data_IF_069691957077
#
_entry.id   IF_069691957077
#
_cell.length_a   1.000
_cell.length_b   1.000
_cell.length_c   1.000
_cell.angle_alpha   90.00
_cell.angle_beta   90.00
_cell.angle_gamma   90.00
#
_symmetry.space_group_name_H-M   'P 1'
#
loop_
_entity.id
_entity.type
_entity.pdbx_description
1 polymer ?
#
# COMPACT_ATOMS: atom_id res chain seq x y z
N UNK A 1 -12.29 19.45 -7.77
CA UNK A 1 -10.88 18.81 -8.55
C UNK A 1 -10.49 20.07 -9.28
N UNK A 2 -9.56 20.19 -9.00
CA UNK A 2 -8.35 21.20 -9.61
C UNK A 2 -8.31 20.94 -11.20
N UNK A 3 -8.46 22.34 -11.90
CA UNK A 3 -8.78 22.17 -13.24
C UNK A 3 -7.14 21.79 -14.24
N UNK A 4 -6.09 22.60 -12.82
CA UNK A 4 -4.18 22.20 -13.66
C UNK A 4 -3.76 20.58 -13.58
N UNK A 5 -4.47 19.98 -12.39
CA UNK A 5 -3.76 18.76 -12.49
C UNK A 5 -4.34 17.94 -13.75
N UNK A 6 -6.07 18.02 -13.49
CA UNK A 6 -6.86 17.23 -14.97
C UNK A 6 -6.30 18.02 -16.48
N UNK A 7 -5.50 19.25 -16.55
CA UNK A 7 -5.28 19.49 -17.89
C UNK A 7 -3.75 18.78 -18.09
N UNK A 8 -2.93 18.83 -16.67
CA UNK A 8 -1.38 18.50 -17.15
C UNK A 8 -1.74 16.90 -17.24
N UNK A 9 -2.93 16.05 -17.03
CA UNK A 9 -2.63 14.49 -17.19
C UNK A 9 -3.47 14.47 -18.60
N UNK A 10 -4.51 14.95 -19.01
CA UNK A 10 -4.84 15.24 -20.11
C UNK A 10 -3.81 15.65 -21.35
N UNK A 11 -2.81 16.44 -21.23
CA UNK A 11 -1.66 16.63 -22.22
C UNK A 11 -0.95 15.51 -22.29
N UNK A 12 -0.45 14.89 -20.87
CA UNK A 12 0.58 14.05 -20.80
C UNK A 12 -0.43 12.80 -21.71
N UNK A 13 -1.83 12.54 -21.69
CA UNK A 13 -2.48 11.37 -22.18
C UNK A 13 -2.23 11.63 -23.59
N UNK A 14 -2.94 12.88 -23.92
CA UNK A 14 -2.91 13.21 -25.56
C UNK A 14 -1.42 12.90 -26.39
N UNK A 15 0.09 13.43 -25.58
CA UNK A 15 0.80 13.03 -25.72
C UNK A 15 1.72 11.56 -26.20
N UNK A 16 0.72 10.47 -25.58
CA UNK A 16 0.98 9.21 -25.46
C UNK A 16 0.38 8.48 -26.48
N UNK A 17 -1.08 9.11 -26.51
CA UNK A 17 -1.93 8.62 -27.41
C UNK A 17 -1.40 8.68 -28.55
N UNK A 18 -0.54 9.72 -28.94
CA UNK A 18 -0.70 10.54 -30.46
C UNK A 18 1.11 10.56 -30.61
N UNK A 19 1.61 10.08 -29.86
CA UNK A 19 3.24 10.11 -30.27
C UNK A 19 4.02 9.47 -29.77
N UNK A 20 4.22 8.63 -28.50
CA UNK A 20 4.43 7.72 -27.96
C UNK A 20 3.86 5.86 -28.30
N UNK A 21 2.68 5.86 -28.61
CA UNK A 21 2.24 4.63 -29.01
C UNK A 21 2.54 4.46 -30.44
N UNK A 22 1.79 5.36 -31.18
CA UNK A 22 2.06 5.31 -32.46
C UNK A 22 3.92 4.98 -33.26
N UNK A 23 5.14 5.13 -32.27
CA UNK A 23 6.56 5.68 -31.93
C UNK A 23 6.53 3.53 -31.52
N UNK A 24 5.84 3.61 -30.39
CA UNK A 24 6.22 2.52 -29.82
C UNK A 24 5.72 1.36 -31.17
N UNK A 25 4.62 1.10 -31.44
CA UNK A 25 4.21 0.51 -32.36
C UNK A 25 5.13 0.13 -33.91
N UNK A 26 5.46 1.03 -34.03
CA UNK A 26 6.57 1.21 -35.23
C UNK A 26 7.79 0.54 -35.61
N UNK A 27 8.83 0.57 -34.03
CA UNK A 27 9.39 -0.06 -33.21
C UNK A 27 9.19 -1.11 -33.05
N UNK A 28 7.92 -1.64 -32.58
CA UNK A 28 7.94 -3.48 -31.89
C UNK A 28 7.50 -4.26 -33.87
N UNK A 29 6.84 -3.60 -34.77
CA UNK A 29 6.06 -3.83 -35.32
C UNK A 29 4.93 -4.82 -35.19
N UNK A 30 3.97 -4.32 -34.47
CA UNK A 30 2.87 -5.00 -34.00
C UNK A 30 2.25 -3.95 -33.34
N UNK A 31 0.73 -3.75 -33.45
CA UNK A 31 -0.10 -3.14 -32.39
C UNK A 31 -0.03 -3.41 -31.26
N UNK A 32 -0.42 -2.28 -29.88
CA UNK A 32 0.10 -2.41 -28.71
C UNK A 32 -1.47 -3.44 -28.54
N UNK A 33 -1.14 -4.39 -27.32
CA UNK A 33 -2.67 -5.03 -26.73
C UNK A 33 -3.02 -4.07 -25.67
N UNK A 34 -4.30 -3.60 -24.97
CA UNK A 34 -4.36 -2.90 -23.96
C UNK A 34 -3.83 -3.34 -22.50
N UNK A 35 -3.14 -4.38 -22.36
CA UNK A 35 -2.70 -4.33 -21.27
C UNK A 35 -0.70 -4.16 -21.69
N UNK A 36 -0.35 -3.69 -22.59
CA UNK A 36 0.82 -3.23 -23.16
C UNK A 36 0.72 -1.75 -22.86
N UNK A 37 -0.56 -0.80 -23.28
CA UNK A 37 -0.62 0.44 -23.05
C UNK A 37 -0.88 0.60 -22.05
N UNK A 38 -1.46 0.02 -21.18
CA UNK A 38 -1.87 0.29 -19.75
C UNK A 38 -0.45 0.38 -19.10
N UNK A 39 0.39 -0.80 -19.54
CA UNK A 39 2.03 -0.50 -18.55
C UNK A 39 2.54 0.40 -18.98
N UNK A 40 2.58 0.56 -20.22
CA UNK A 40 3.78 1.85 -20.66
C UNK A 40 2.84 3.35 -20.24
N UNK A 41 1.71 3.32 -20.05
CA UNK A 41 1.34 4.53 -19.37
C UNK A 41 1.59 4.99 -17.58
N UNK A 42 1.74 3.72 -16.80
CA UNK A 42 2.01 3.46 -15.77
C UNK A 42 3.63 3.97 -15.33
N UNK A 43 4.37 2.82 -16.48
CA UNK A 43 5.69 3.22 -16.46
C UNK A 43 6.03 4.37 -16.70
N UNK A 44 5.13 5.49 -17.65
CA UNK A 44 5.55 6.90 -17.82
C UNK A 44 5.04 7.85 -17.02
N UNK A 45 4.23 7.68 -15.88
CA UNK A 45 3.89 8.16 -14.74
C UNK A 45 4.56 8.13 -13.82
N UNK A 46 5.05 6.48 -13.42
CA UNK A 46 5.90 6.15 -12.08
C UNK A 46 7.15 6.37 -12.24
N UNK A 47 7.79 6.60 -13.39
CA UNK A 47 9.33 6.74 -13.78
C UNK A 47 10.20 6.02 -12.73
N UNK A 48 10.25 4.77 -12.40
CA UNK A 48 10.96 4.23 -11.43
C UNK A 48 12.33 4.24 -11.43
N UNK A 49 13.08 4.24 -12.69
CA UNK A 49 14.17 4.77 -12.95
C UNK A 49 14.73 6.15 -12.64
N UNK A 50 14.13 6.90 -12.09
CA UNK A 50 14.61 8.22 -11.42
C UNK A 50 14.77 7.86 -10.24
N UNK A 51 14.13 7.12 -9.73
CA UNK A 51 14.90 6.18 -8.26
C UNK A 51 15.37 5.06 -8.14
N UNK A 52 16.24 4.30 -9.05
CA UNK A 52 16.93 3.26 -8.82
C UNK A 52 18.32 3.91 -9.14
N UNK A 53 18.98 3.98 -7.68
CA UNK A 53 20.29 4.95 -8.03
C UNK A 53 21.44 3.29 -8.47
N UNK A 54 22.46 4.11 -8.85
CA UNK A 54 23.94 2.95 -9.05
C UNK A 54 24.33 2.32 -7.58
N UNK A 55 24.21 1.00 -8.10
CA UNK A 55 24.68 0.45 -6.51
C UNK A 55 26.12 0.37 -6.68
N UNK A 56 26.54 0.45 -7.96
CA UNK A 56 27.88 -0.02 -8.01
C UNK A 56 29.12 0.81 -7.68
N UNK A 57 29.69 0.08 -6.70
CA UNK A 57 30.65 0.85 -5.99
C UNK A 57 32.14 0.34 -6.49
N UNK A 58 32.23 0.20 -7.64
CA UNK A 58 33.46 0.13 -8.41
C UNK A 58 34.44 -0.97 -8.53
N UNK A 59 34.28 -1.66 -7.37
CA UNK A 59 34.81 -3.41 -7.73
C UNK A 59 34.07 -4.20 -7.68
N UNK A 60 34.68 -5.32 -8.48
CA UNK A 60 33.99 -6.52 -9.26
C UNK A 60 33.22 -6.33 -10.15
N UNK A 61 32.35 -7.35 -11.12
CA UNK A 61 31.51 -7.34 -11.85
C UNK A 61 30.17 -6.23 -11.97
N UNK A 62 30.04 -5.44 -12.98
CA UNK A 62 28.63 -4.50 -12.62
C UNK A 62 27.29 -5.60 -12.44
N UNK A 63 26.68 -4.77 -11.62
CA UNK A 63 25.19 -5.25 -11.55
C UNK A 63 24.45 -5.27 -12.86
N UNK A 64 23.43 -6.28 -13.40
CA UNK A 64 22.31 -6.50 -14.47
C UNK A 64 21.79 -5.17 -14.17
N UNK A 65 21.31 -4.60 -15.06
CA UNK A 65 20.44 -3.53 -15.43
C UNK A 65 19.25 -3.57 -14.18
N UNK A 66 19.32 -2.80 -13.43
CA UNK A 66 18.51 -2.72 -12.37
C UNK A 66 17.12 -1.65 -12.87
N UNK A 67 17.42 -0.83 -13.59
CA UNK A 67 16.31 -0.04 -13.97
C UNK A 67 15.74 -0.50 -14.81
N UNK A 68 15.90 -1.74 -15.97
CA UNK A 68 15.06 -2.98 -16.37
C UNK A 68 14.67 -3.77 -15.57
N UNK A 69 14.81 -4.28 -14.78
CA UNK A 69 14.33 -5.22 -13.52
C UNK A 69 13.37 -4.01 -12.75
N UNK A 70 13.81 -3.24 -11.97
CA UNK A 70 12.25 -2.13 -11.47
C UNK A 70 11.20 -2.20 -12.52
N UNK A 71 11.50 -1.72 -13.77
CA UNK A 71 9.98 -2.03 -14.47
C UNK A 71 9.82 -3.38 -14.92
N UNK A 72 10.64 -4.64 -15.01
CA UNK A 72 9.92 -5.86 -14.69
C UNK A 72 9.10 -6.18 -13.46
N UNK A 73 9.25 -5.74 -12.48
CA UNK A 73 8.24 -5.86 -11.33
C UNK A 73 7.14 -4.91 -11.30
N UNK A 74 7.23 -3.72 -12.01
CA UNK A 74 5.60 -3.09 -12.18
C UNK A 74 5.17 -3.71 -13.41
N UNK A 75 5.79 -4.19 -14.54
CA UNK A 75 5.30 -4.78 -15.20
C UNK A 75 4.17 -6.25 -14.60
N UNK A 76 4.96 -6.99 -13.93
CA UNK A 76 4.77 -8.01 -13.09
C UNK A 76 3.38 -7.85 -12.40
N UNK A 77 3.09 -6.81 -11.68
CA UNK A 77 2.26 -6.25 -10.96
C UNK A 77 0.98 -5.92 -12.10
N UNK A 78 0.96 -5.05 -12.79
CA UNK A 78 0.43 -4.63 -14.14
C UNK A 78 -0.37 -5.76 -14.89
N UNK A 79 0.63 -6.90 -15.25
CA UNK A 79 -0.14 -8.24 -15.52
C UNK A 79 -0.23 -8.81 -14.97
N UNK A 80 -0.70 -8.91 -13.64
CA UNK A 80 -0.98 -9.39 -12.55
C UNK A 80 -0.20 -11.06 -12.25
N UNK A 81 1.06 -10.93 -12.74
CA UNK A 81 1.60 -12.18 -12.77
C UNK A 81 2.58 -12.65 -11.24
N UNK A 82 1.56 -13.71 -11.35
CA UNK A 82 1.88 -14.55 -9.34
C UNK A 82 3.23 -14.95 -8.84
N UNK A 83 4.36 -15.53 -9.80
CA UNK A 83 5.45 -15.29 -9.69
C UNK A 83 6.88 -14.95 -9.95
N UNK A 84 7.93 -14.59 -9.84
CA UNK A 84 9.15 -14.04 -10.48
C UNK A 84 9.30 -15.11 -11.91
N UNK A 85 8.89 -16.50 -11.54
CA UNK A 85 9.12 -17.51 -12.71
C UNK A 85 7.96 -17.09 -13.78
N UNK A 86 6.95 -16.56 -13.59
CA UNK A 86 5.78 -16.28 -14.38
C UNK A 86 6.42 -15.30 -15.16
N UNK A 87 6.97 -14.17 -14.51
CA UNK A 87 7.53 -12.69 -14.97
C UNK A 87 8.60 -13.48 -16.13
N UNK A 88 9.73 -14.39 -15.93
CA UNK A 88 10.48 -14.58 -16.94
C UNK A 88 10.06 -15.11 -18.10
N UNK A 89 9.03 -16.03 -17.68
CA UNK A 89 8.75 -16.90 -18.71
C UNK A 89 7.77 -15.50 -19.53
N UNK A 90 7.09 -15.18 -18.96
CA UNK A 90 6.48 -13.84 -19.97
C UNK A 90 6.93 -13.37 -20.93
N UNK A 91 8.35 -12.33 -19.81
CA UNK A 91 9.89 -11.77 -20.77
C UNK A 91 10.16 -12.57 -22.02
N UNK A 92 10.14 -13.94 -21.87
CA UNK A 92 10.94 -14.93 -22.62
C UNK A 92 10.15 -14.97 -23.92
N UNK A 93 9.08 -15.22 -24.08
CA UNK A 93 8.27 -15.10 -24.90
C UNK A 93 7.56 -13.48 -25.52
N UNK A 94 7.87 -12.88 -24.77
CA UNK A 94 7.27 -11.35 -25.60
C UNK A 94 7.91 -10.55 -25.82
N UNK A 95 8.77 -10.63 -26.71
CA UNK A 95 9.51 -9.26 -27.29
C UNK A 95 9.49 -8.12 -26.81
N UNK A 96 7.99 -8.08 -27.01
CA UNK A 96 7.76 -6.32 -27.01
C UNK A 96 7.49 -5.99 -25.13
N UNK A 97 6.98 -7.10 -24.52
CA UNK A 97 7.24 -6.82 -22.98
C UNK A 97 8.88 -6.72 -22.68
N UNK A 98 9.85 -7.51 -23.37
CA UNK A 98 10.81 -7.50 -22.99
C UNK A 98 11.76 -6.14 -23.20
N UNK A 99 11.21 -5.65 -24.35
CA UNK A 99 11.53 -3.91 -24.72
C UNK A 99 11.32 -3.25 -24.02
N UNK A 100 10.14 -2.85 -23.60
CA UNK A 100 9.00 -2.07 -22.77
C UNK A 100 10.11 -2.16 -21.22
N UNK A 101 10.32 -3.28 -20.99
CA UNK A 101 11.49 -2.91 -19.81
C UNK A 101 12.46 -2.73 -19.66
N UNK A 102 12.79 -2.58 -21.15
CA UNK A 102 14.48 -1.83 -21.22
C UNK A 102 15.40 -3.20 -21.66
N UNK A 103 14.80 -4.49 -21.27
CA UNK A 103 15.59 -5.54 -21.63
C UNK A 103 16.38 -5.81 -23.20
N UNK A 104 17.65 -5.90 -23.67
CA UNK A 104 17.99 -5.62 -25.15
C UNK A 104 17.66 -6.77 -25.55
N UNK A 105 17.07 -7.27 -26.53
CA UNK A 105 17.03 -8.74 -27.54
C UNK A 105 18.39 -9.65 -27.64
N UNK A 106 19.46 -8.75 -27.75
CA UNK A 106 20.95 -9.60 -28.25
C UNK A 106 21.08 -10.03 -27.08
N UNK A 107 20.89 -10.17 -26.00
CA UNK A 107 20.82 -10.42 -24.63
C UNK A 107 20.18 -11.43 -24.34
N UNK A 108 20.96 -12.15 -23.30
CA UNK A 108 19.77 -13.48 -22.45
C UNK A 108 19.43 -13.06 -21.11
N UNK A 109 18.20 -13.30 -20.78
CA UNK A 109 17.64 -12.43 -19.60
C UNK A 109 18.02 -13.06 -18.96
N UNK A 110 18.47 -11.92 -17.43
CA UNK A 110 18.82 -12.51 -15.95
C UNK A 110 18.45 -14.48 -15.41
N UNK A 111 18.61 -14.14 -14.81
CA UNK A 111 18.26 -15.45 -14.21
C UNK A 111 17.24 -15.27 -13.46
N UNK A 112 16.70 -16.32 -12.77
CA UNK A 112 15.29 -16.09 -11.44
C UNK A 112 16.89 -15.42 -10.22
N UNK A 113 17.53 -16.10 -9.97
CA UNK A 113 18.24 -15.68 -8.90
C UNK A 113 19.14 -14.05 -9.00
N UNK A 114 18.95 -13.81 -10.10
CA UNK A 114 19.52 -11.73 -10.28
C UNK A 114 18.45 -11.10 -10.14
N UNK A 115 16.98 -11.88 -10.98
CA UNK A 115 15.35 -11.09 -10.44
C UNK A 115 15.19 -11.44 -8.77
N UNK A 116 15.81 -12.50 -8.07
CA UNK A 116 15.59 -12.49 -6.83
C UNK A 116 16.29 -11.08 -5.51
N UNK A 117 17.86 -11.55 -6.25
CA UNK A 117 18.56 -10.24 -5.66
C UNK A 117 17.96 -8.91 -5.67
N UNK A 118 17.61 -8.52 -7.49
CA UNK A 118 17.26 -7.62 -7.44
C UNK A 118 16.06 -6.87 -6.65
N UNK A 119 15.05 -8.24 -6.50
CA UNK A 119 13.79 -7.94 -6.01
C UNK A 119 14.12 -7.05 -4.27
N UNK A 120 15.45 -8.22 -3.72
CA UNK A 120 15.77 -8.14 -1.78
C UNK A 120 16.23 -6.66 -1.85
N UNK A 121 16.77 -6.48 -2.95
CA UNK A 121 17.76 -5.37 -2.65
C UNK A 121 16.28 -3.98 -3.02
N UNK A 122 15.69 -4.33 -3.72
CA UNK A 122 14.30 -2.93 -3.69
C UNK A 122 13.23 -3.02 -2.84
N UNK A 123 13.29 -4.11 -2.06
CA UNK A 123 12.81 -4.48 -0.81
C UNK A 123 13.33 -3.88 0.28
N UNK A 124 14.47 -4.13 0.38
CA UNK A 124 15.74 -3.55 1.40
C UNK A 124 16.01 -2.00 1.64
N UNK A 125 15.83 -1.21 0.40
CA UNK A 125 15.78 0.00 0.16
C UNK A 125 14.24 0.38 0.03
N UNK A 126 13.44 0.20 -0.10
CA UNK A 126 11.61 1.14 -0.06
C UNK A 126 11.69 1.12 -1.49
N UNK A 127 12.38 0.87 -2.60
CA UNK A 127 11.87 1.29 -4.10
C UNK A 127 10.92 1.57 -3.91
N UNK A 128 9.73 1.15 -4.13
CA UNK A 128 8.02 0.82 -4.76
C UNK A 128 7.72 2.34 -3.93
N UNK A 129 7.93 2.10 -2.31
CA UNK A 129 7.42 2.63 -1.40
C UNK A 129 7.74 4.29 -1.34
N UNK A 130 9.20 4.71 -1.67
CA UNK A 130 9.71 6.16 -2.22
C UNK A 130 9.59 6.17 -3.81
N UNK A 131 8.97 6.00 -4.28
CA UNK A 131 8.78 6.21 -6.00
C UNK A 131 6.95 6.10 -5.59
N UNK A 132 6.46 5.51 -4.90
CA UNK A 132 4.95 5.95 -4.66
C UNK A 132 4.52 7.31 -3.64
N UNK A 133 5.89 7.12 -2.40
CA UNK A 133 5.64 8.84 -2.12
C UNK A 133 5.98 9.82 -2.95
N UNK A 134 6.84 10.00 -3.73
CA UNK A 134 7.35 11.23 -4.83
C UNK A 134 5.99 11.40 -5.71
N UNK A 135 5.42 10.19 -6.35
CA UNK A 135 4.22 10.17 -7.01
C UNK A 135 3.18 10.78 -6.43
N UNK A 136 2.86 10.48 -5.44
CA UNK A 136 1.72 11.36 -4.40
C UNK A 136 1.92 12.86 -4.11
N UNK A 137 3.27 13.27 -3.69
CA UNK A 137 3.80 14.35 -3.67
C UNK A 137 3.64 15.32 -4.66
N UNK A 138 4.04 15.11 -6.13
CA UNK A 138 3.91 15.60 -7.50
C UNK A 138 2.62 15.73 -7.29
N UNK A 139 2.02 15.16 -7.50
CA UNK A 139 0.17 15.33 -8.02
C UNK A 139 -0.67 15.69 -7.37
N UNK A 140 -0.79 15.32 -5.85
CA UNK A 140 -1.49 15.44 -4.65
C UNK A 140 -0.80 16.55 -3.41
N UNK A 141 -0.02 17.06 -3.28
CA UNK A 141 1.07 17.03 -2.38
C UNK A 141 0.40 18.83 -1.70
N UNK A 142 0.05 19.42 -2.67
CA UNK A 142 -0.36 20.99 -2.85
C UNK A 142 -1.93 20.92 -3.24
N UNK A 143 -2.66 20.01 -2.73
CA UNK A 143 -4.21 19.64 -3.24
C UNK A 143 -4.73 19.38 -1.38
N UNK A 144 -5.92 19.70 -1.28
CA UNK A 144 -7.16 19.73 -0.74
C UNK A 144 -7.36 18.18 -1.09
N UNK A 145 -7.19 16.87 -0.21
CA UNK A 145 -8.11 16.05 -0.53
C UNK A 145 -9.58 15.46 0.71
N UNK A 146 -10.05 15.42 -0.05
CA UNK A 146 -11.99 15.71 0.81
C UNK A 146 -11.37 14.96 1.58
N UNK A 147 -11.42 13.19 1.47
CA UNK A 147 -11.60 12.35 2.36
C UNK A 147 -10.50 11.00 2.34
N UNK A 148 -10.00 11.18 3.54
CA UNK A 148 -8.85 9.55 3.29
C UNK A 148 -9.39 8.66 4.16
N UNK A 149 -10.11 7.45 3.29
CA UNK A 149 -10.55 6.16 3.63
C UNK A 149 -9.68 5.53 4.11
N UNK A 150 -9.83 5.11 5.21
CA UNK A 150 -8.95 4.20 6.13
C UNK A 150 -9.48 3.05 6.26
N UNK A 151 -8.83 1.67 5.64
CA UNK A 151 -9.28 0.58 6.29
C UNK A 151 -7.90 -1.00 6.09
N UNK A 152 -8.15 -1.92 6.54
CA UNK A 152 -7.25 -2.40 6.27
C UNK A 152 -8.15 -4.05 5.45
N UNK A 153 -6.94 -4.67 4.55
CA UNK A 153 -7.10 -5.86 3.98
C UNK A 153 -6.21 -7.19 4.23
N UNK A 154 -6.94 -8.45 4.37
CA UNK A 154 -6.19 -9.44 4.57
C UNK A 154 -5.24 -9.98 3.41
N UNK A 155 -3.69 -10.34 3.82
CA UNK A 155 -2.57 -10.55 3.28
C UNK A 155 -2.63 -12.06 3.40
N UNK A 156 -3.12 -13.29 2.30
CA UNK A 156 -2.70 -14.74 3.15
C UNK A 156 -0.82 -14.55 2.45
N UNK A 157 -0.08 -14.98 3.39
CA UNK A 157 0.98 -15.42 3.15
C UNK A 157 1.60 -16.89 2.95
N UNK A 158 2.61 -16.79 2.33
CA UNK A 158 3.13 -18.52 2.03
C UNK A 158 3.79 -18.91 2.63
N UNK A 159 4.22 -18.22 4.29
CA UNK A 159 5.13 -18.83 5.69
C UNK A 159 4.47 -18.97 6.83
N UNK A 160 4.62 -19.69 7.33
CA UNK A 160 4.23 -20.12 8.68
C UNK A 160 3.91 -19.19 9.71
N UNK A 161 3.11 -18.96 10.44
CA UNK A 161 3.28 -18.19 11.56
C UNK A 161 4.26 -18.43 12.24
N UNK A 162 5.43 -16.95 12.84
CA UNK A 162 6.05 -16.96 13.85
C UNK A 162 6.08 -17.46 15.00
N UNK A 163 6.83 -17.90 15.56
CA UNK A 163 7.14 -19.10 17.38
C UNK A 163 6.78 -17.56 17.79
N UNK A 164 5.55 -17.83 18.45
CA UNK A 164 5.83 -16.68 19.56
C UNK A 164 6.71 -17.20 20.97
N UNK A 165 7.13 -16.11 21.28
CA UNK A 165 7.89 -16.16 22.31
C UNK A 165 7.20 -16.73 23.79
N UNK A 166 7.62 -17.77 24.65
CA UNK A 166 6.92 -18.19 25.86
C UNK A 166 6.45 -16.78 26.79
N UNK A 167 5.46 -16.89 27.08
CA UNK A 167 4.72 -15.33 27.82
C UNK A 167 5.55 -15.54 29.27
N UNK A 168 6.33 -14.44 28.82
CA UNK A 168 7.00 -13.94 29.90
C UNK A 168 5.99 -14.57 31.13
N UNK A 169 6.11 -14.43 32.45
CA UNK A 169 5.51 -14.68 34.00
C UNK A 169 5.31 -13.20 34.04
N UNK A 170 4.14 -13.05 33.41
CA UNK A 170 3.99 -11.77 34.29
C UNK A 170 3.18 -11.85 35.36
N UNK A 171 3.93 -11.01 36.28
CA UNK A 171 2.88 -11.33 38.18
C UNK A 171 1.36 -11.60 37.98
N UNK A 172 1.07 -12.50 38.42
CA UNK A 172 -0.39 -12.31 38.44
C UNK A 172 -1.08 -11.62 38.52
N UNK A 173 -1.65 -10.29 38.29
CA UNK A 173 -2.74 -9.64 37.91
C UNK A 173 -3.68 -10.08 39.32
N UNK A 174 -3.61 -9.25 40.02
CA UNK A 174 -4.83 -9.37 41.23
C UNK A 174 -5.82 -9.13 40.35
N UNK A 175 -7.01 -10.55 40.20
CA UNK A 175 -8.36 -9.67 40.34
C UNK A 175 -9.28 -9.02 40.93
N UNK A 176 -10.39 -8.51 40.91
CA UNK A 176 -11.40 -8.09 41.33
C UNK A 176 -11.23 -6.33 41.27
N UNK A 177 -12.30 -5.66 41.92
CA UNK A 177 -11.77 -4.02 41.42
C UNK A 177 -11.03 -3.72 42.55
N UNK A 178 -9.86 -2.39 42.03
CA UNK A 178 -9.26 -1.92 43.12
C UNK A 178 -9.87 -1.53 44.19
N UNK A 179 -9.39 -1.48 45.49
CA UNK A 179 -9.99 -0.78 46.72
C UNK A 179 -9.88 0.91 46.35
N UNK A 180 -10.74 1.48 47.24
CA UNK A 180 -10.97 2.70 46.85
C UNK A 180 -9.60 3.53 48.04
N UNK A 181 -8.43 3.79 46.59
CA UNK A 181 -7.80 4.72 46.68
C UNK A 181 -6.66 3.71 46.04
N UNK A 182 -7.07 2.94 45.58
CA UNK A 182 -5.63 1.90 45.08
C UNK A 182 -5.80 2.05 43.59
N UNK A 183 -4.47 2.75 43.37
CA UNK A 183 -4.03 3.50 41.94
C UNK A 183 -3.53 1.96 41.35
N UNK A 184 -3.64 1.95 40.70
CA UNK A 184 -2.97 0.15 39.60
C UNK A 184 -2.34 1.11 38.74
N UNK A 185 -0.99 0.78 38.56
CA UNK A 185 -0.24 1.58 36.94
C UNK A 185 -0.79 0.07 36.06
N UNK A 186 -1.19 1.01 35.10
CA UNK A 186 -1.70 0.24 34.29
C UNK A 186 0.02 0.91 32.96
N UNK A 187 0.42 -0.45 32.17
CA UNK A 187 1.19 -0.04 31.09
C UNK A 187 0.65 0.67 30.52
N UNK A 188 1.07 1.56 29.45
CA UNK A 188 0.26 2.74 27.91
C UNK A 188 0.42 1.28 27.16
N UNK A 189 -1.23 1.34 26.94
CA UNK A 189 -1.23 0.98 25.50
C UNK A 189 -0.94 1.59 24.45
N UNK A 190 -0.67 0.61 23.25
CA UNK A 190 0.29 1.20 21.94
C UNK A 190 -0.07 2.55 21.56
N UNK A 191 -1.65 2.33 21.92
CA UNK A 191 -1.79 4.06 21.10
C UNK A 191 -1.69 4.68 21.96
N UNK A 192 -1.43 5.09 23.18
CA UNK A 192 -0.75 5.87 23.94
C UNK A 192 0.10 6.01 23.89
N UNK A 193 1.45 5.03 23.52
CA UNK A 193 2.62 5.38 23.35
C UNK A 193 3.00 6.05 22.25
N UNK A 194 2.28 5.46 21.29
CA UNK A 194 2.25 6.02 19.92
C UNK A 194 1.92 7.54 19.84
N UNK A 195 1.33 8.42 20.84
CA UNK A 195 0.48 9.91 20.84
C UNK A 195 1.96 10.13 21.33
N UNK A 196 3.06 9.82 22.19
CA UNK A 196 4.09 9.86 22.48
C UNK A 196 5.60 10.18 21.61
N UNK A 197 5.14 9.12 20.48
CA UNK A 197 6.22 9.51 19.65
C UNK A 197 6.76 10.34 18.86
N UNK A 198 7.54 10.79 18.04
CA UNK A 198 8.27 11.89 17.38
C UNK A 198 7.48 11.52 16.39
N UNK A 199 7.63 10.36 15.70
CA UNK A 199 6.81 10.18 14.09
C UNK A 199 6.81 8.74 13.84
N UNK A 200 5.97 9.11 12.21
CA UNK A 200 5.39 8.00 12.14
C UNK A 200 6.61 6.73 11.90
N UNK A 201 8.20 7.01 11.49
CA UNK A 201 8.95 5.50 11.57
C UNK A 201 9.27 5.13 13.00
N UNK A 202 9.06 5.68 14.02
CA UNK A 202 9.21 5.09 15.03
C UNK A 202 7.99 4.41 15.76
N UNK A 203 6.81 5.08 14.98
CA UNK A 203 5.57 4.49 15.44
C UNK A 203 5.53 2.85 14.72
N UNK A 204 6.28 2.71 13.61
CA UNK A 204 6.12 1.99 12.65
C UNK A 204 6.84 0.89 12.83
N UNK A 205 8.04 1.11 13.61
CA UNK A 205 8.88 0.17 14.30
C UNK A 205 8.31 -0.32 15.46
N UNK A 206 7.68 0.03 16.07
CA UNK A 206 6.64 -0.47 17.69
C UNK A 206 5.61 -1.57 16.80
N UNK A 207 5.27 -1.29 15.41
CA UNK A 207 4.01 -2.18 15.21
C UNK A 207 4.97 -3.92 14.72
N UNK A 208 3.83 -4.82 15.03
CA UNK A 208 4.52 -6.39 15.21
C UNK A 208 4.24 -6.27 13.75
N UNK A 209 5.48 -6.90 13.44
CA UNK A 209 5.55 -7.24 11.59
C UNK A 209 5.89 -8.42 10.71
N UNK A 210 6.20 -9.74 12.00
CA UNK A 210 6.14 -11.01 11.93
C UNK A 210 4.68 -12.08 11.08
N UNK A 211 5.19 -12.59 10.73
CA UNK A 211 3.68 -13.87 9.83
C UNK A 211 2.64 -13.97 11.39
N UNK A 212 1.51 -14.30 11.07
CA UNK A 212 0.79 -14.45 12.09
C UNK A 212 -0.41 -14.92 11.74
N UNK A 213 -1.20 -15.44 12.75
CA UNK A 213 -2.64 -15.77 12.77
C UNK A 213 -3.26 -14.98 12.36
N UNK A 214 -4.17 -14.28 11.63
CA UNK A 214 -5.12 -12.87 11.38
C UNK A 214 -6.68 -13.90 11.46
N UNK A 215 -7.96 -13.36 12.36
CA UNK A 215 -9.07 -13.48 12.30
C UNK A 215 -10.20 -12.18 12.12
N UNK A 216 -10.81 -12.74 11.52
CA UNK A 216 -12.70 -11.66 11.17
C UNK A 216 -13.65 -12.23 11.35
N UNK A 217 -14.48 -11.82 11.44
CA UNK A 217 -15.98 -12.12 11.68
C UNK A 217 -16.27 -11.53 10.32
N UNK A 218 -17.26 -12.17 9.40
CA UNK A 218 -18.13 -11.55 8.16
C UNK A 218 -19.09 -10.72 8.60
N UNK A 219 -20.00 -10.59 7.69
CA UNK A 219 -21.37 -9.81 7.22
C UNK A 219 -22.73 -10.87 8.39
N UNK A 220 -22.40 -11.95 8.30
CA UNK A 220 -22.71 -13.25 8.94
C UNK A 220 -22.51 -13.99 10.14
N UNK A 221 -21.50 -13.10 10.96
CA UNK A 221 -20.85 -13.63 12.14
C UNK A 221 -19.88 -14.80 11.74
N UNK A 222 -19.75 -15.25 10.90
CA UNK A 222 -18.69 -16.61 10.48
C UNK A 222 -17.57 -16.80 10.64
N UNK A 223 -16.77 -16.79 11.47
CA UNK A 223 -14.99 -16.64 11.85
C UNK A 223 -14.62 -17.11 10.23
N UNK A 224 -13.65 -16.10 10.10
CA UNK A 224 -12.84 -16.44 8.69
C UNK A 224 -10.84 -16.27 9.44
N UNK A 225 -10.34 -17.11 9.31
CA UNK A 225 -9.28 -16.99 10.09
C UNK A 225 -8.36 -17.55 8.53
N UNK A 226 -6.92 -16.62 8.42
CA UNK A 226 -5.97 -16.61 7.68
C UNK A 226 -4.28 -16.56 8.28
N UNK A 227 -4.15 -17.39 7.22
CA UNK A 227 -1.96 -16.99 7.89
C UNK A 227 -1.33 -15.52 7.30
N UNK A 228 -1.10 -15.17 7.79
CA UNK A 228 -0.01 -14.09 6.49
C UNK A 228 -0.21 -12.18 7.48
N UNK A 229 -0.34 -11.60 6.84
CA UNK A 229 -0.15 -10.31 7.32
C UNK A 229 -1.50 -9.32 7.23
N UNK A 230 -1.42 -8.08 7.26
CA UNK A 230 -2.51 -6.89 7.06
C UNK A 230 -1.60 -5.56 6.42
N UNK A 231 -2.29 -5.46 5.22
CA UNK A 231 -2.12 -4.24 4.75
C UNK A 231 -2.86 -3.19 4.82
N UNK A 232 -2.70 -2.49 5.89
CA UNK A 232 -3.66 -0.53 6.12
C UNK A 232 -2.84 0.04 5.16
N UNK A 233 -4.08 1.29 4.56
CA UNK A 233 -3.43 1.67 3.74
C UNK A 233 -4.97 3.15 4.02
N UNK A 234 -4.27 4.43 3.41
CA UNK A 234 -5.42 5.26 3.55
C UNK A 234 -5.70 5.53 1.81
N UNK A 235 -6.69 5.91 1.44
CA UNK A 235 -6.97 5.64 -0.22
C UNK A 235 -7.93 7.05 0.24
N UNK A 236 -7.21 8.08 -1.03
CA UNK A 236 -8.25 9.44 -1.14
C UNK A 236 -9.45 9.37 -2.00
N UNK A 237 -10.46 10.24 -1.98
CA UNK A 237 -11.26 10.70 -3.11
C UNK A 237 -10.89 10.14 -4.70
N UNK A 238 -11.31 9.38 -5.49
CA UNK A 238 -10.91 8.86 -6.46
C UNK A 238 -10.14 6.83 -6.73
N UNK A 239 -10.05 6.91 -5.15
CA UNK A 239 -9.70 5.84 -5.49
C UNK A 239 -8.21 5.51 -5.48
N UNK A 240 -7.10 6.76 -4.74
CA UNK A 240 -5.84 6.74 -5.04
C UNK A 240 -5.33 6.42 -3.65
N UNK A 241 -4.37 5.42 -4.02
CA UNK A 241 -3.93 5.36 -2.11
C UNK A 241 -2.51 6.31 -1.76
N UNK A 242 -3.07 7.06 -0.87
CA UNK A 242 -2.16 7.91 -0.11
C UNK A 242 -0.55 7.19 0.58
N UNK A 243 -1.01 6.59 1.56
CA UNK A 243 -0.19 5.96 2.43
C UNK A 243 -0.16 4.27 2.78
N UNK A 244 0.13 3.48 2.91
CA UNK A 244 0.32 2.03 2.83
C UNK A 244 0.92 1.75 3.94
N UNK A 245 0.77 0.44 4.78
CA UNK A 245 1.49 -0.14 5.96
C UNK A 245 1.53 -1.54 6.11
N UNK A 246 1.99 -2.25 6.07
CA UNK A 246 2.49 -3.56 6.65
C UNK A 246 2.72 -4.35 8.11
N UNK A 247 1.44 -4.79 8.46
CA UNK A 247 1.73 -5.46 9.84
C UNK A 247 1.46 -7.04 9.87
N UNK A 248 1.29 -7.44 11.48
CA UNK A 248 1.15 -8.95 11.63
C UNK A 248 -0.71 -8.90 11.37
N UNK A 249 -0.82 -10.10 10.64
CA UNK A 249 -2.60 -10.27 10.42
C UNK A 249 -3.56 -10.21 12.39
N UNK A 250 -2.44 -10.54 12.92
CA UNK A 250 -3.36 -10.64 14.50
C UNK A 250 -3.39 -9.50 15.13
N UNK A 251 -2.70 -7.99 14.31
CA UNK A 251 -2.76 -6.67 15.20
C UNK A 251 -4.35 -6.31 14.85
N UNK A 252 -4.48 -5.93 15.66
CA UNK A 252 -6.42 -4.91 15.85
C UNK A 252 -5.81 -3.57 15.29
N UNK A 253 -6.81 -3.02 13.85
CA UNK A 253 -6.53 -2.41 12.79
C UNK A 253 -6.08 -0.73 13.99
N UNK A 254 -6.82 -0.92 14.69
CA UNK A 254 -7.06 0.90 15.76
C UNK A 254 -5.72 0.89 16.08
N UNK A 255 -4.66 0.06 16.14
CA UNK A 255 -3.08 0.09 16.39
C UNK A 255 -2.73 0.50 15.08
N UNK A 256 -2.45 0.64 13.74
CA UNK A 256 -2.10 0.91 13.12
C UNK A 256 -2.56 2.48 12.22
N UNK A 257 -3.68 3.12 13.10
CA UNK A 257 -4.54 4.31 13.10
C UNK A 257 -3.20 5.72 12.58
N UNK A 258 -3.10 5.86 14.04
CA UNK A 258 -2.05 7.06 14.34
C UNK A 258 -0.96 6.74 13.28
N UNK A 259 0.17 6.06 13.09
CA UNK A 259 1.11 5.89 11.80
C UNK A 259 0.89 6.22 10.44
N UNK A 260 0.16 5.73 10.26
CA UNK A 260 -0.76 5.55 8.58
C UNK A 260 -1.18 7.02 8.68
N UNK A 261 -1.71 7.95 9.41
CA UNK A 261 -2.39 8.98 9.32
C UNK A 261 -1.21 10.25 9.60
N UNK A 262 -0.65 9.97 10.54
CA UNK A 262 0.70 10.69 9.83
C UNK A 262 1.53 10.65 8.99
N UNK A 263 1.75 9.06 8.62
CA UNK A 263 2.54 9.24 6.98
C UNK A 263 1.52 10.15 6.35
N UNK A 264 0.13 9.96 6.19
CA UNK A 264 -0.83 10.41 5.25
C UNK A 264 -0.63 11.87 5.07
N UNK A 265 -0.95 12.58 6.35
CA UNK A 265 -0.73 13.94 6.45
C UNK A 265 0.88 14.88 6.06
N UNK A 266 2.02 14.02 6.35
CA UNK A 266 3.19 14.41 5.67
C UNK A 266 2.92 14.54 3.86
N UNK A 267 1.91 14.05 3.54
CA UNK A 267 1.90 13.60 1.84
C UNK A 267 0.34 14.78 0.93
N UNK A 268 -0.42 14.96 1.79
CA UNK A 268 -1.16 15.37 1.48
C UNK A 268 -1.90 16.24 2.91
N UNK A 269 -2.83 17.25 2.76
CA UNK A 269 -3.68 18.06 3.30
C UNK A 269 -5.28 17.39 3.17
N UNK A 270 -5.36 16.76 4.36
CA UNK A 270 -7.27 16.18 4.09
C UNK A 270 -7.80 16.35 5.10
N UNK A 271 -9.66 16.68 4.70
CA UNK A 271 -10.53 17.18 5.83
C UNK A 271 -11.52 16.13 6.30
N UNK A 272 -11.35 15.05 5.76
CA UNK A 272 -12.22 14.06 6.48
C UNK A 272 -11.11 12.48 6.79
N UNK A 273 -10.85 12.01 8.35
CA UNK A 273 -11.00 10.12 8.25
C UNK A 273 -11.85 9.72 8.10
N UNK A 274 -12.17 9.27 7.37
CA UNK A 274 -13.03 7.84 7.00
C UNK A 274 -12.95 6.29 7.47
N UNK A 275 -13.45 5.61 8.53
CA UNK A 275 -13.01 4.50 9.03
C UNK A 275 -14.09 4.03 9.69
N UNK A 276 -13.58 2.55 9.52
CA UNK A 276 -14.94 1.79 10.40
C UNK A 276 -15.03 1.51 11.98
N UNK A 277 -15.97 0.89 12.09
CA UNK A 277 -16.41 0.83 13.85
C UNK A 277 -14.66 -0.14 14.24
N UNK A 278 -14.12 -0.62 13.87
CA UNK A 278 -12.83 -1.25 14.20
C UNK A 278 -12.24 -0.07 14.99
N UNK A 279 -11.83 1.27 14.29
CA UNK A 279 -11.00 2.02 14.64
C UNK A 279 -11.79 3.10 15.56
N UNK A 280 -13.72 2.29 16.16
CA UNK A 280 -13.78 3.42 16.87
C UNK A 280 -13.09 3.36 18.57
N UNK A 281 -12.26 4.89 18.67
CA UNK A 281 -11.83 4.94 20.28
C UNK A 281 -11.80 6.33 20.25
N UNK A 282 -11.87 6.86 21.17
CA UNK A 282 -11.76 8.29 21.81
C UNK A 282 -10.33 9.31 21.53
N UNK A 283 -9.64 8.48 21.85
CA UNK A 283 -8.11 8.81 21.49
C UNK A 283 -7.66 8.74 20.22
N UNK A 284 -8.65 8.23 19.14
CA UNK A 284 -8.17 8.44 17.61
C UNK A 284 -9.27 9.27 17.10
N UNK A 285 -10.29 9.35 17.54
CA UNK A 285 -11.24 10.89 17.19
C UNK A 285 -10.48 12.17 17.51
N UNK A 286 -9.78 12.43 18.46
CA UNK A 286 -9.27 13.47 19.43
C UNK A 286 -8.03 13.81 18.36
N UNK A 287 -7.07 12.24 18.29
CA UNK A 287 -5.89 12.50 17.33
C UNK A 287 -6.33 12.98 16.13
N UNK A 288 -7.32 12.42 15.36
CA UNK A 288 -7.85 13.61 14.48
C UNK A 288 -7.88 14.52 14.22
N UNK A 289 -8.63 15.24 15.14
CA UNK A 289 -9.30 16.59 15.54
C UNK A 289 -7.21 17.07 15.42
N UNK A 290 -6.49 16.66 16.21
CA UNK A 290 -5.50 17.71 16.32
C UNK A 290 -4.53 17.24 14.83
N UNK A 291 -4.77 16.53 14.10
CA UNK A 291 -4.36 16.84 12.60
C UNK A 291 -5.29 18.01 11.86
N UNK A 292 -6.41 18.57 12.36
CA UNK A 292 -7.00 19.50 11.69
C UNK A 292 -8.53 18.83 11.08
N UNK A 293 -8.53 17.42 11.10
CA UNK A 293 -9.38 16.45 10.38
C UNK A 293 -11.02 15.98 11.05
N UNK A 294 -11.68 16.35 10.30
CA UNK A 294 -13.44 15.54 11.13
C UNK A 294 -13.06 13.86 11.05
N UNK A 295 -13.27 13.73 12.29
CA UNK A 295 -13.44 12.47 12.10
C UNK A 295 -14.93 11.23 12.00
N UNK A 296 -14.85 10.94 10.32
CA UNK A 296 -16.11 10.00 10.55
C UNK A 296 -15.67 8.93 10.88
N UNK A 297 -15.72 8.37 11.96
CA UNK A 297 -15.05 6.85 12.55
C UNK A 297 -16.90 5.98 13.32
N UNK A 298 -16.93 5.46 11.99
CA UNK A 298 -18.42 4.34 12.77
C UNK A 298 -18.64 4.15 14.18
N UNK A 299 -19.66 4.03 15.07
CA UNK A 299 -19.91 3.84 16.24
C UNK A 299 -19.66 2.41 16.85
N UNK A 300 -18.74 1.80 17.24
CA UNK A 300 -18.73 0.35 17.96
C UNK A 300 -19.67 -0.05 19.25
N UNK A 301 -20.73 -0.23 19.30
CA UNK A 301 -21.60 -0.38 20.34
C UNK A 301 -21.18 -1.63 21.13
N UNK A 302 -19.94 -1.33 21.94
CA UNK A 302 -19.76 -2.48 23.08
C UNK A 302 -20.28 -3.23 23.91
N UNK A 303 -21.34 -2.28 24.47
CA UNK A 303 -22.70 -2.04 25.30
C UNK A 303 -23.84 -1.00 25.25
N UNK A 304 -24.97 -0.98 24.90
CA UNK A 304 -25.59 0.19 24.63
C UNK A 304 -26.50 0.20 23.32
N UNK A 305 -26.67 1.25 22.54
CA UNK A 305 -27.50 1.66 21.44
C UNK A 305 -26.32 2.45 20.12
N UNK A 306 -26.22 1.86 19.15
CA UNK A 306 -25.09 2.46 17.98
C UNK A 306 -25.63 3.95 18.04
N UNK A 307 -24.77 4.92 17.66
CA UNK A 307 -24.76 6.01 17.88
C UNK A 307 -24.65 6.50 16.09
N UNK A 308 -25.83 6.42 15.38
CA UNK A 308 -25.98 7.23 14.61
C UNK A 308 -25.39 8.45 14.17
N UNK A 309 -24.58 8.39 12.63
CA UNK A 309 -24.26 9.94 12.28
C UNK A 309 -24.99 10.51 12.39
N UNK A 310 -25.18 11.70 12.02
CA UNK A 310 -25.73 13.34 11.39
C UNK A 310 -25.93 12.88 10.24
N UNK A 311 -27.19 12.87 9.27
CA UNK A 311 -27.48 13.30 8.07
C UNK A 311 -26.05 13.66 7.02
N UNK A 312 -25.89 14.50 7.53
CA UNK A 312 -24.61 14.78 6.52
C UNK A 312 -23.31 14.57 6.78
N UNK A 313 -23.26 13.63 7.60
CA UNK A 313 -21.95 12.79 8.14
C UNK A 313 -21.73 11.50 7.42
N UNK A 314 -23.55 10.98 7.96
CA UNK A 314 -23.59 9.80 7.27
C UNK A 314 -23.75 10.07 5.17
N UNK A 315 -23.63 11.07 4.78
CA UNK A 315 -23.46 11.24 3.29
C UNK A 315 -22.24 11.29 3.14
N UNK A 316 -21.22 12.02 4.12
CA UNK A 316 -20.14 11.58 3.58
C UNK A 316 -19.11 10.31 4.02
N UNK A 317 -19.76 9.87 5.01
CA UNK A 317 -19.10 8.61 5.29
C UNK A 317 -19.31 7.21 4.31
N UNK A 318 -20.20 7.22 3.11
CA UNK A 318 -20.72 6.63 1.80
C UNK A 318 -19.06 6.37 1.09
N UNK A 319 -18.18 7.60 1.39
CA UNK A 319 -16.96 7.30 0.85
C UNK A 319 -16.60 6.66 1.30
N UNK A 320 -16.28 5.72 2.20
CA UNK A 320 -15.89 4.70 2.70
C UNK A 320 -15.85 3.55 1.71
N UNK A 321 -17.30 3.32 0.64
CA UNK A 321 -16.94 2.19 -0.10
C UNK A 321 -15.74 2.58 -1.37
N UNK A 322 -15.04 3.65 -1.32
CA UNK A 322 -13.98 3.91 -2.09
C UNK A 322 -12.54 3.00 -1.70
N UNK A 323 -12.06 2.79 -0.62
CA UNK A 323 -11.11 1.80 -0.17
C UNK A 323 -11.22 0.41 -0.16
N UNK A 324 -12.92 -0.16 0.04
CA UNK A 324 -13.45 -1.33 -0.46
C UNK A 324 -12.79 -2.10 -2.22
N UNK A 325 -13.49 -0.87 -2.89
CA UNK A 325 -13.05 -1.31 -4.43
C UNK A 325 -11.66 -1.10 -4.23
N UNK A 326 -10.69 -0.32 -3.69
CA UNK A 326 -9.29 0.26 -3.86
C UNK A 326 -8.99 -1.43 -3.63
N UNK A 327 -9.46 -1.58 -2.12
CA UNK A 327 -8.83 -3.50 -1.99
C UNK A 327 -9.25 -4.61 -2.68
N UNK A 328 -10.37 -4.26 -3.57
CA UNK A 328 -10.60 -5.42 -4.49
C UNK A 328 -10.17 -4.99 -5.95
N UNK A 329 -9.40 -4.07 -6.49
CA UNK A 329 -8.89 -3.52 -7.55
C UNK A 329 -7.19 -4.25 -7.22
N UNK A 330 -6.67 -3.97 -6.15
CA UNK A 330 -5.14 -4.30 -5.89
C UNK A 330 -5.37 -5.81 -5.28
N UNK A 331 -6.48 -6.51 -5.00
CA UNK A 331 -5.99 -8.06 -5.46
C UNK A 331 -6.92 -8.68 -6.60
N UNK A 332 -7.43 -8.12 -7.43
CA UNK A 332 -7.52 -8.64 -8.77
C UNK A 332 -7.06 -8.30 -9.42
N UNK A 333 -6.58 -7.08 -9.97
CA UNK A 333 -6.00 -6.39 -11.18
C UNK A 333 -4.40 -6.32 -10.75
N UNK A 334 -3.53 -6.23 -9.36
CA UNK A 334 -2.18 -5.59 -9.08
C UNK A 334 -1.53 -6.46 -8.50
N UNK A 335 -1.76 -7.50 -8.45
CA UNK A 335 -1.12 -9.14 -7.48
C UNK A 335 -1.24 -9.18 -6.44
N UNK A 336 -1.84 -8.55 -5.52
CA UNK A 336 -1.68 -8.53 -3.70
C UNK A 336 -2.86 -10.15 -3.63
N UNK A 337 -3.56 -10.73 -4.63
CA UNK A 337 -4.27 -11.83 -4.36
C UNK A 337 -3.40 -12.74 -3.94
N UNK A 338 -2.13 -12.83 -4.70
CA UNK A 338 -0.77 -13.96 -4.88
C UNK A 338 0.08 -13.68 -4.07
N UNK A 339 0.47 -13.47 -2.98
CA UNK A 339 1.61 -13.35 -2.21
C UNK A 339 2.47 -14.20 -2.29
N UNK A 340 3.55 -14.36 -2.63
CA UNK A 340 4.67 -15.66 -3.18
C UNK A 340 6.05 -15.50 -2.14
N UNK A 341 6.23 -14.25 -1.85
CA UNK A 341 7.28 -13.82 -1.44
C UNK A 341 7.27 -13.79 0.15
N UNK A 342 8.55 -14.19 0.80
CA UNK A 342 8.51 -14.32 2.16
C UNK A 342 9.60 -13.22 3.14
N UNK A 343 8.51 -12.89 4.29
CA UNK A 343 9.50 -11.76 5.17
C UNK A 343 8.48 -10.50 4.73
N UNK A 344 8.42 -9.94 5.85
CA UNK A 344 7.19 -8.71 5.48
C UNK A 344 8.24 -7.72 4.81
N UNK A 345 9.78 -7.53 4.78
CA UNK A 345 9.56 -6.45 4.05
C UNK A 345 9.63 -6.93 2.78
N UNK A 346 10.00 -8.27 1.95
CA UNK A 346 9.24 -8.40 0.82
C UNK A 346 8.14 -8.39 0.33
N UNK A 347 7.39 -8.74 1.51
CA UNK A 347 5.56 -8.31 0.78
C UNK A 347 5.26 -7.34 1.47
N UNK A 348 6.21 -6.47 1.47
CA UNK A 348 5.43 -5.15 1.64
C UNK A 348 5.88 -4.71 -0.15
N UNK A 349 7.30 -4.44 -0.33
CA UNK A 349 7.34 -4.29 -1.24
C UNK A 349 6.78 -4.65 -2.80
N UNK A 350 6.61 -6.34 -2.55
CA UNK A 350 5.73 -6.67 -3.83
C UNK A 350 4.21 -5.97 -3.62
N UNK A 351 3.72 -5.87 -2.82
CA UNK A 351 2.28 -5.21 -2.32
C UNK A 351 2.58 -3.90 -2.87
N UNK A 352 3.19 -2.97 -2.78
CA UNK A 352 3.78 -1.71 -3.05
C UNK A 352 3.94 -1.39 -4.62
N UNK A 353 5.04 -2.61 -5.08
CA UNK A 353 4.79 -2.56 -6.65
C UNK A 353 3.30 -2.59 -6.99
N UNK A 354 2.05 -3.09 -6.39
CA UNK A 354 0.84 -3.20 -6.89
C UNK A 354 0.21 -1.90 -6.29
N UNK A 355 0.54 -0.99 -5.18
CA UNK A 355 -0.42 -0.02 -5.00
C UNK A 355 0.31 1.01 -5.74
N UNK A 356 1.75 1.19 -5.98
CA UNK A 356 2.07 2.21 -7.28
C UNK A 356 1.45 2.03 -8.60
N UNK A 357 1.37 0.47 -9.13
CA UNK A 357 0.45 0.43 -10.41
C UNK A 357 -0.83 1.09 -10.47
N UNK A 358 -1.58 0.50 -9.33
CA UNK A 358 -2.89 0.95 -9.68
C UNK A 358 -3.25 2.08 -8.80
N UNK A 359 -2.02 3.50 -8.06
CA UNK A 359 -2.28 5.12 -8.07
C UNK A 359 -1.92 5.26 -9.71
N UNK A 360 -0.98 4.73 -9.92
CA UNK A 360 -0.74 5.84 -11.58
C UNK A 360 -1.75 5.14 -12.39
N UNK A 361 -2.48 4.01 -12.56
CA UNK A 361 -3.71 4.10 -13.38
C UNK A 361 -4.96 4.85 -12.81
N UNK A 362 -5.25 4.72 -11.24
CA UNK A 362 -6.04 5.37 -10.74
C UNK A 362 -6.50 6.95 -11.39
N UNK A 363 -4.69 8.25 -11.09
CA UNK A 363 -4.91 9.20 -11.61
C UNK A 363 -4.47 9.21 -13.13
N UNK A 364 -4.54 8.45 -14.09
CA UNK A 364 -5.17 7.80 -15.28
C UNK A 364 -6.33 8.07 -15.72
N UNK A 365 -7.16 7.28 -14.95
CA UNK A 365 -8.77 7.13 -15.31
C UNK A 365 -9.48 8.91 -14.88
N UNK A 366 -8.47 9.65 -14.34
CA UNK A 366 -9.31 11.16 -14.11
C UNK A 366 -9.16 11.94 -15.61
N UNK A 367 -8.68 11.75 -16.91
CA UNK A 367 -8.47 12.10 -17.43
C UNK A 367 -8.92 11.32 -18.69
N UNK A 368 -9.36 9.93 -18.92
CA UNK A 368 -10.00 9.35 -19.68
C UNK A 368 -11.82 8.99 -19.63
#
# INVERSE_FOLDING_TARGET
>A
MDTSLRSRLSQFWFAVQNALFPEIEAQLGQALTPKLEQLIRILEVVRVEEHVGSSWGAVGRPPRDRVALARAFVAKAVLDLPTTEALIDRLSNDTSLMRLCGFALSKKLPDAATFSRAFEEFATRGLPERVHATLIASHLGERIVGHLNRDSTEIVARERPADKPAPALKPARRRGRPKQGESRSQEPTRIERQLQMNGPSEMIADLPRACDVGTKRDSQGHKHSWVGYKLHWDVADGGIPIAALLTSASLHDSQAFIPLAKMSAERVTSLYDVADAAYCSPLLREFSRELDHVPLIDHNPRRGEKIAFAPHEAERFKQRSTVERANARLKDEFGARHVRVRGATKVMAHLMFGVLALTADQLLRWVT
#
